data_IF_305774995779
#
_entry.id   IF_305774995779
#
_cell.length_a   1.000
_cell.length_b   1.000
_cell.length_c   1.000
_cell.angle_alpha   90.00
_cell.angle_beta   90.00
_cell.angle_gamma   90.00
#
_symmetry.space_group_name_H-M   'P 1'
#
loop_
_entity.id
_entity.type
_entity.pdbx_description
1 polymer ?
#
# COMPACT_ATOMS: atom_id res chain seq x y z
N UNK A 1 -9.89 -14.60 50.14
CA UNK A 1 -9.46 -15.39 48.78
C UNK A 1 -10.02 -15.64 47.52
N UNK A 2 -10.07 -14.41 47.13
CA UNK A 2 -11.26 -13.99 46.01
C UNK A 2 -10.68 -13.33 44.63
N UNK A 3 -9.12 -12.25 44.99
CA UNK A 3 -8.50 -11.55 44.19
C UNK A 3 -7.67 -12.46 42.92
N UNK A 4 -7.09 -13.88 43.37
CA UNK A 4 -6.59 -14.61 42.53
C UNK A 4 -6.79 -15.17 41.55
N UNK A 5 -7.93 -15.69 41.57
CA UNK A 5 -8.70 -16.19 40.83
C UNK A 5 -8.83 -15.53 39.29
N UNK A 6 -9.39 -13.80 39.64
CA UNK A 6 -10.21 -13.18 38.26
C UNK A 6 -8.58 -12.51 37.74
N UNK A 7 -7.63 -12.58 37.72
CA UNK A 7 -6.21 -12.41 37.10
C UNK A 7 -5.95 -13.76 36.33
N UNK A 8 -5.98 -15.39 36.73
CA UNK A 8 -6.02 -15.72 35.75
C UNK A 8 -7.31 -15.65 34.61
N UNK A 9 -8.41 -15.48 34.72
CA UNK A 9 -9.57 -15.76 33.69
C UNK A 9 -9.24 -14.37 32.52
N UNK A 10 -8.65 -13.44 32.81
CA UNK A 10 -8.41 -12.26 31.96
C UNK A 10 -6.85 -12.78 31.34
N UNK A 11 -5.61 -13.03 31.30
CA UNK A 11 -4.34 -13.42 31.31
C UNK A 11 -4.59 -14.07 29.84
N UNK A 12 -5.61 -14.87 29.70
CA UNK A 12 -5.87 -16.04 28.50
C UNK A 12 -6.50 -15.18 27.38
N UNK A 13 -7.65 -14.23 27.78
CA UNK A 13 -8.36 -13.34 26.87
C UNK A 13 -7.34 -12.27 26.21
N UNK A 14 -6.30 -12.02 26.94
CA UNK A 14 -5.38 -10.99 26.24
C UNK A 14 -5.18 -11.54 25.00
N UNK A 15 -4.25 -13.21 25.24
CA UNK A 15 -4.23 -13.66 24.00
C UNK A 15 -4.89 -13.84 22.28
N UNK A 16 -6.11 -14.28 23.21
CA UNK A 16 -7.14 -14.70 22.57
C UNK A 16 -7.35 -13.04 21.72
N UNK A 17 -7.78 -12.12 22.26
CA UNK A 17 -7.68 -10.85 21.56
C UNK A 17 -6.97 -10.26 20.51
N UNK A 18 -5.24 -10.49 21.08
CA UNK A 18 -4.46 -10.27 20.15
C UNK A 18 -4.63 -11.41 18.95
N UNK A 19 -4.88 -12.39 18.92
CA UNK A 19 -4.63 -13.44 17.78
C UNK A 19 -6.37 -12.81 16.84
N UNK A 20 -7.49 -12.43 17.69
CA UNK A 20 -8.76 -12.30 17.25
C UNK A 20 -8.41 -10.93 16.13
N UNK A 21 -7.33 -10.33 16.59
CA UNK A 21 -6.98 -8.59 16.04
C UNK A 21 -5.81 -9.04 14.93
N UNK A 22 -4.91 -9.96 14.68
CA UNK A 22 -3.97 -10.09 14.03
C UNK A 22 -5.02 -11.16 13.04
N UNK A 23 -6.06 -11.98 13.01
CA UNK A 23 -6.79 -12.28 12.30
C UNK A 23 -7.86 -11.61 11.46
N UNK A 24 -8.31 -10.87 12.42
CA UNK A 24 -8.55 -9.75 11.63
C UNK A 24 -8.55 -8.77 10.55
N UNK A 25 -7.40 -8.15 11.13
CA UNK A 25 -6.11 -8.10 9.88
C UNK A 25 -5.79 -8.42 8.90
N UNK A 26 -5.71 -9.30 9.07
CA UNK A 26 -5.23 -10.75 7.96
C UNK A 26 -6.84 -10.78 7.19
N UNK A 27 -7.68 -10.59 7.64
CA UNK A 27 -8.92 -10.75 6.80
C UNK A 27 -9.07 -10.51 5.25
N UNK A 28 -8.40 -9.65 4.80
CA UNK A 28 -8.70 -8.80 4.05
C UNK A 28 -9.36 -7.86 3.30
N UNK A 29 -9.95 -7.53 4.74
CA UNK A 29 -11.07 -5.98 4.44
C UNK A 29 -11.15 -4.94 3.68
N UNK A 30 -11.68 -4.50 2.97
CA UNK A 30 -11.79 -3.03 2.02
C UNK A 30 -10.76 -2.11 2.71
N UNK A 31 -10.75 -2.08 4.17
CA UNK A 31 -9.35 -0.97 4.50
C UNK A 31 -8.00 -1.36 4.43
N UNK A 32 -7.81 -2.23 3.86
CA UNK A 32 -6.37 -1.89 3.06
C UNK A 32 -5.50 -2.37 4.05
N UNK A 33 -3.86 -2.66 3.11
CA UNK A 33 -2.91 -2.62 4.32
C UNK A 33 -2.13 -1.60 5.18
N UNK A 34 -2.99 -0.52 5.11
CA UNK A 34 -2.54 0.89 5.39
C UNK A 34 -2.34 0.67 7.07
N UNK A 35 -3.39 0.32 7.28
CA UNK A 35 -3.68 0.25 9.35
C UNK A 35 -2.41 -0.47 9.70
N UNK A 36 -2.16 -1.89 9.40
CA UNK A 36 -0.79 -3.14 9.91
C UNK A 36 -0.13 -1.96 9.78
N UNK A 37 0.46 -1.58 8.55
CA UNK A 37 1.76 -0.92 8.30
C UNK A 37 2.26 0.33 8.94
N UNK A 38 1.38 1.09 9.25
CA UNK A 38 1.50 2.30 10.43
C UNK A 38 1.74 1.65 11.81
N UNK A 39 0.57 1.03 11.94
CA UNK A 39 0.90 0.37 13.27
C UNK A 39 2.55 -0.49 13.37
N UNK A 40 3.08 -1.38 12.94
CA UNK A 40 4.13 -2.03 12.75
C UNK A 40 5.19 -0.88 12.99
N UNK A 41 5.03 0.04 12.05
CA UNK A 41 6.12 1.19 11.66
C UNK A 41 6.12 1.97 13.11
N UNK A 42 4.89 2.33 13.57
CA UNK A 42 4.87 3.37 14.69
C UNK A 42 5.59 2.50 16.26
N UNK A 43 5.14 1.24 16.19
CA UNK A 43 5.98 0.19 17.27
C UNK A 43 7.42 0.58 17.08
N UNK A 44 7.66 0.19 15.50
CA UNK A 44 9.24 -0.24 15.73
C UNK A 44 10.11 1.31 16.03
N UNK A 45 9.21 2.06 15.80
CA UNK A 45 9.89 3.65 15.57
C UNK A 45 9.86 4.07 17.32
N UNK A 46 8.75 3.42 18.06
CA UNK A 46 8.75 3.48 19.53
C UNK A 46 10.10 3.03 20.25
N UNK A 47 10.26 1.70 19.73
CA UNK A 47 11.46 0.85 20.32
C UNK A 47 12.74 1.45 20.18
N UNK A 48 12.85 2.17 18.53
CA UNK A 48 13.87 2.67 18.40
C UNK A 48 14.53 3.80 19.00
N UNK A 49 13.23 4.56 19.13
CA UNK A 49 13.46 6.44 20.03
C UNK A 49 14.05 6.01 21.73
N UNK A 50 13.17 5.10 22.05
CA UNK A 50 13.39 4.49 23.80
C UNK A 50 14.99 3.81 23.50
N UNK A 51 15.38 3.75 22.85
CA UNK A 51 17.10 3.27 22.40
C UNK A 51 17.61 3.98 22.28
N UNK A 52 17.41 5.35 21.14
CA UNK A 52 18.04 6.48 21.03
C UNK A 52 18.19 7.21 21.77
N UNK A 53 17.16 7.34 23.16
CA UNK A 53 17.11 8.05 24.32
C UNK A 53 17.96 7.85 25.26
N UNK A 54 17.77 6.52 25.31
CA UNK A 54 18.84 5.86 26.56
C UNK A 54 20.33 6.09 26.05
N UNK A 55 20.66 5.53 25.04
CA UNK A 55 22.10 5.76 24.29
C UNK A 55 22.53 7.31 24.25
N UNK A 56 22.10 8.06 23.58
CA UNK A 56 22.49 9.42 23.16
C UNK A 56 22.02 10.29 24.27
N UNK A 57 22.99 11.31 25.18
CA UNK A 57 22.39 12.30 26.08
C UNK A 57 22.23 13.68 25.16
N UNK A 58 20.97 13.68 25.10
CA UNK A 58 20.44 14.29 24.72
C UNK A 58 18.75 15.29 24.78
N UNK A 59 18.45 16.27 24.30
CA UNK A 59 17.05 16.52 24.77
C UNK A 59 16.17 15.21 24.60
N UNK A 60 15.27 15.29 25.99
CA UNK A 60 14.42 13.62 25.51
C UNK A 60 13.20 14.74 24.97
N UNK A 61 13.36 13.73 23.89
CA UNK A 61 12.19 13.88 22.49
C UNK A 61 11.38 12.71 22.87
N UNK A 62 10.27 13.01 22.85
CA UNK A 62 8.60 12.29 23.34
C UNK A 62 8.62 11.60 22.18
N UNK A 63 8.24 9.99 22.77
CA UNK A 63 8.55 8.59 22.03
C UNK A 63 7.24 8.80 21.09
N UNK A 64 6.44 9.40 21.22
CA UNK A 64 5.29 9.46 20.37
C UNK A 64 6.04 10.49 18.85
N UNK A 65 6.84 11.08 19.14
CA UNK A 65 7.51 11.92 17.79
C UNK A 65 8.40 10.74 17.03
N UNK A 66 9.01 9.81 17.62
CA UNK A 66 9.66 8.77 16.95
C UNK A 66 8.76 7.97 16.20
N UNK A 67 7.41 7.54 16.91
CA UNK A 67 6.57 6.38 16.00
C UNK A 67 5.99 7.12 15.09
N UNK A 68 5.62 8.77 15.11
CA UNK A 68 5.00 9.59 13.86
C UNK A 68 5.90 9.16 13.03
N UNK A 69 7.41 9.68 12.93
CA UNK A 69 8.38 10.20 11.89
C UNK A 69 8.52 9.05 11.25
N UNK A 70 8.43 7.63 12.15
CA UNK A 70 8.42 5.95 11.54
C UNK A 70 7.33 5.60 10.74
N UNK A 71 6.77 6.06 11.00
CA UNK A 71 4.99 5.61 10.67
C UNK A 71 4.85 6.50 9.06
N UNK A 72 5.23 7.72 8.83
CA UNK A 72 5.88 7.98 7.76
C UNK A 72 6.11 7.80 7.12
N UNK A 73 7.56 8.30 7.54
CA UNK A 73 8.36 7.65 6.27
C UNK A 73 8.54 6.14 5.63
N UNK A 74 8.08 5.27 6.55
CA UNK A 74 7.82 3.92 6.32
C UNK A 74 6.58 3.62 5.06
N UNK A 75 5.28 4.31 5.13
CA UNK A 75 4.21 4.88 4.88
C UNK A 75 4.83 5.40 3.41
N UNK A 76 5.41 6.59 3.47
CA UNK A 76 5.42 7.20 2.22
C UNK A 76 6.08 6.68 0.75
N UNK A 77 7.80 6.33 1.70
CA UNK A 77 8.39 4.82 0.70
C UNK A 77 8.04 4.04 0.21
N UNK A 78 6.95 3.53 1.41
CA UNK A 78 6.52 1.59 0.68
C UNK A 78 5.08 2.49 -0.56
N UNK A 79 4.30 3.52 -0.33
CA UNK A 79 3.32 4.29 -1.21
C UNK A 79 4.16 4.30 -2.45
N UNK A 80 5.55 4.88 -2.60
CA UNK A 80 5.88 6.14 -3.76
C UNK A 80 5.22 7.70 -3.80
N UNK A 81 4.15 7.81 -2.60
CA UNK A 81 3.34 8.92 -2.74
C UNK A 81 3.58 10.15 -1.54
N UNK A 82 5.04 10.07 -1.17
CA UNK A 82 5.67 10.97 0.00
C UNK A 82 4.61 12.25 0.38
N UNK A 83 4.10 12.96 -0.65
CA UNK A 83 3.33 13.82 -0.20
C UNK A 83 2.22 14.00 0.62
N UNK A 84 1.65 12.69 -0.01
CA UNK A 84 -0.05 12.27 0.26
C UNK A 84 0.17 11.77 1.79
N UNK A 85 1.31 11.16 2.12
CA UNK A 85 1.90 10.35 2.87
C UNK A 85 2.20 11.89 4.38
N UNK A 86 2.94 12.77 3.85
CA UNK A 86 3.31 13.19 5.04
C UNK A 86 2.18 13.94 5.31
N UNK A 87 1.22 14.51 4.73
CA UNK A 87 -0.26 14.92 5.11
C UNK A 87 -1.31 13.99 5.77
N UNK A 88 -1.25 12.47 5.61
CA UNK A 88 -2.21 11.59 6.00
C UNK A 88 -1.78 11.10 7.54
N UNK A 89 -0.26 11.61 7.92
CA UNK A 89 -0.05 11.06 9.07
C UNK A 89 0.18 12.70 9.82
N UNK A 90 0.48 13.45 9.22
CA UNK A 90 -0.17 14.80 10.06
C UNK A 90 -1.25 14.94 10.05
N UNK A 91 -2.09 14.86 9.57
CA UNK A 91 -3.43 14.83 9.49
C UNK A 91 -4.10 14.44 11.10
N UNK A 92 -3.51 12.97 10.99
CA UNK A 92 -3.55 11.70 12.00
C UNK A 92 -2.94 12.10 13.50
N UNK A 93 -2.21 13.49 13.35
CA UNK A 93 -1.43 13.31 14.74
C UNK A 93 -1.88 14.74 15.17
N UNK A 94 -1.67 15.96 14.20
CA UNK A 94 -2.24 17.37 14.61
C UNK A 94 -1.27 17.75 15.22
N UNK A 95 -0.04 17.12 14.91
CA UNK A 95 1.54 17.88 15.76
C UNK A 95 2.75 18.80 14.51
N UNK A 96 2.35 20.16 15.39
CA UNK A 96 3.12 21.20 14.22
C UNK A 96 5.01 21.16 14.43
N UNK A 97 5.29 20.52 15.86
CA UNK A 97 6.44 20.36 16.27
C UNK A 97 7.25 19.06 15.17
N UNK A 98 6.32 18.18 14.91
CA UNK A 98 6.64 17.08 14.45
C UNK A 98 7.38 17.18 12.81
N UNK A 99 6.55 18.15 12.56
CA UNK A 99 6.06 17.92 10.84
C UNK A 99 7.56 17.85 9.72
N UNK A 100 8.07 18.82 10.43
CA UNK A 100 9.68 19.39 10.14
C UNK A 100 10.42 17.89 9.35
N UNK A 101 10.88 16.94 11.03
CA UNK A 101 11.42 16.41 10.98
C UNK A 101 10.71 15.02 10.08
N UNK A 102 9.27 14.92 10.76
CA UNK A 102 8.48 14.08 9.56
C UNK A 102 8.72 14.25 8.14
N UNK A 103 8.87 15.37 7.25
CA UNK A 103 8.97 15.53 5.91
C UNK A 103 10.61 15.32 5.60
N UNK A 104 11.40 15.42 6.50
CA UNK A 104 12.63 15.13 6.48
C UNK A 104 12.68 13.87 5.83
N UNK A 105 12.58 13.15 7.42
CA UNK A 105 12.63 11.64 6.96
C UNK A 105 11.84 10.80 6.10
N UNK A 106 10.64 11.25 5.50
CA UNK A 106 9.80 10.46 4.33
C UNK A 106 10.43 10.58 3.25
N UNK A 107 10.87 12.31 3.20
CA UNK A 107 11.84 11.99 1.63
C UNK A 107 13.00 11.15 1.61
N UNK A 108 13.86 11.21 3.06
CA UNK A 108 15.12 10.31 2.84
C UNK A 108 14.63 8.97 2.65
N UNK A 109 13.72 8.66 3.73
CA UNK A 109 13.15 6.94 3.41
C UNK A 109 12.55 6.44 1.83
N UNK A 110 11.75 7.49 1.53
CA UNK A 110 11.30 7.30 -0.39
C UNK A 110 12.61 7.64 -1.21
N UNK A 111 13.53 8.21 -0.86
CA UNK A 111 15.10 8.08 -1.84
C UNK A 111 15.80 7.07 -1.36
N UNK A 112 16.25 6.36 -0.35
CA UNK A 112 16.27 4.79 -0.09
C UNK A 112 15.68 4.20 -0.69
N UNK A 113 14.52 4.07 -0.78
CA UNK A 113 13.43 2.94 -0.99
C UNK A 113 13.48 2.94 -2.79
N UNK A 114 13.33 4.03 -3.09
CA UNK A 114 13.35 3.99 -4.88
C UNK A 114 14.48 3.52 -5.68
N UNK A 115 16.26 3.55 -5.01
CA UNK A 115 17.05 2.88 -5.18
C UNK A 115 17.53 1.23 -5.11
N UNK A 116 16.28 0.86 -4.35
CA UNK A 116 16.41 -0.55 -3.56
C UNK A 116 15.10 -1.68 -4.83
N UNK A 117 13.58 -0.73 -4.57
CA UNK A 117 12.80 -1.04 -5.26
C UNK A 117 12.03 -0.33 -6.21
N UNK A 118 11.91 -1.38 -7.47
CA UNK A 118 11.17 -1.09 -8.41
C UNK A 118 9.68 -0.86 -8.59
N UNK A 119 9.00 -1.34 -7.45
CA UNK A 119 7.73 -1.21 -7.60
C UNK A 119 7.27 -1.04 -5.98
N UNK A 120 6.28 -0.30 -6.05
CA UNK A 120 5.47 0.09 -4.69
C UNK A 120 3.88 -0.59 -4.10
N UNK A 121 3.88 -0.42 -3.32
CA UNK A 121 3.12 -1.35 -2.42
C UNK A 121 1.82 -0.99 -2.88
N UNK A 122 1.41 -0.07 -3.39
CA UNK A 122 0.27 0.05 -4.99
C UNK A 122 0.24 -1.01 -6.11
N UNK A 123 1.60 -0.43 -6.83
CA UNK A 123 1.89 -1.31 -8.07
C UNK A 123 2.33 -2.63 -7.72
N UNK A 124 2.45 -3.66 -6.56
CA UNK A 124 3.18 -4.59 -6.16
C UNK A 124 1.68 -5.83 -6.25
N UNK A 125 0.45 -5.29 -6.52
CA UNK A 125 -0.86 -6.36 -6.82
C UNK A 125 -1.32 -6.66 -8.18
N UNK A 126 -0.96 -5.51 -8.87
CA UNK A 126 -1.02 -5.15 -10.41
C UNK A 126 0.49 -6.26 -11.04
N UNK A 127 1.44 -6.05 -10.44
CA UNK A 127 2.75 -6.61 -11.02
C UNK A 127 2.28 -8.27 -10.40
N UNK A 128 2.03 -8.71 -9.92
CA UNK A 128 1.87 -10.30 -8.84
C UNK A 128 0.54 -10.36 -10.25
N UNK A 129 -0.72 -9.58 -11.11
CA UNK A 129 -1.12 -10.61 -11.80
C UNK A 129 -0.72 -10.19 -13.12
N UNK A 130 0.53 -9.84 -13.63
CA UNK A 130 1.43 -9.92 -14.55
C UNK A 130 1.06 -8.10 -15.35
N UNK A 131 0.57 -7.53 -14.73
CA UNK A 131 0.81 -6.06 -15.34
C UNK A 131 1.94 -5.09 -14.94
N UNK A 132 2.92 -4.98 -15.68
CA UNK A 132 3.92 -4.20 -14.92
C UNK A 132 3.12 -2.52 -15.73
N UNK A 133 3.52 -1.65 -14.79
CA UNK A 133 2.89 0.05 -14.99
C UNK A 133 4.22 0.59 -14.65
N UNK A 134 5.16 0.98 -15.72
CA UNK A 134 5.93 1.83 -15.59
C UNK A 134 5.94 3.07 -15.28
N UNK A 135 6.69 3.47 -14.32
CA UNK A 135 6.63 5.31 -13.58
C UNK A 135 6.15 6.04 -14.90
N UNK A 136 6.73 5.92 -16.16
CA UNK A 136 6.76 7.04 -17.52
C UNK A 136 5.30 6.55 -17.98
N UNK A 137 4.35 7.42 -17.90
CA UNK A 137 3.28 7.49 -18.11
C UNK A 137 3.15 7.75 -19.97
N UNK A 138 3.83 6.79 -20.55
CA UNK A 138 3.52 6.62 -21.96
C UNK A 138 2.29 6.40 -22.45
N UNK A 139 1.98 7.82 -23.00
CA UNK A 139 0.22 7.50 -23.69
C UNK A 139 0.60 6.48 -24.78
N UNK A 140 -0.47 5.42 -25.03
CA UNK A 140 -0.30 4.31 -25.93
C UNK A 140 -1.16 5.48 -27.37
N UNK A 141 -0.28 5.51 -28.10
CA UNK A 141 -0.88 6.59 -29.36
C UNK A 141 -2.27 6.17 -30.16
N UNK A 142 -2.31 4.81 -29.65
CA UNK A 142 -3.78 4.03 -30.21
C UNK A 142 -4.81 4.07 -29.09
N UNK A 143 -5.85 5.23 -28.95
CA UNK A 143 -6.80 5.32 -29.06
C UNK A 143 -8.31 5.11 -29.24
N UNK A 144 -8.11 4.25 -30.18
CA UNK A 144 -9.51 4.27 -31.02
C UNK A 144 -10.05 2.55 -31.13
N UNK A 145 -10.03 1.83 -30.48
CA UNK A 145 -11.01 0.58 -30.65
C UNK A 145 -12.48 1.46 -29.81
N UNK A 146 -13.43 1.57 -30.58
CA UNK A 146 -14.35 1.65 -30.08
C UNK A 146 -15.44 0.59 -29.34
N UNK A 147 -15.05 0.95 -27.87
CA UNK A 147 -15.56 -0.14 -27.13
C UNK A 147 -16.95 0.25 -26.95
N UNK A 148 -17.91 -0.57 -28.02
CA UNK A 148 -19.10 -0.94 -28.63
C UNK A 148 -19.48 -0.49 -27.03
N UNK A 149 -21.03 -0.15 -26.85
CA UNK A 149 -21.54 0.00 -25.97
C UNK A 149 -22.59 -1.33 -25.62
N UNK A 150 -21.63 -2.04 -24.53
CA UNK A 150 -22.11 -3.46 -24.16
C UNK A 150 -23.75 -3.20 -23.02
N UNK A 151 -23.55 -1.94 -22.60
CA UNK A 151 -24.64 -2.01 -21.64
C UNK A 151 -26.08 -1.30 -22.41
N UNK A 152 -26.48 -1.17 -23.68
CA UNK A 152 -27.17 -1.08 -24.43
C UNK A 152 -28.42 -2.32 -24.74
N UNK A 153 -28.00 -3.29 -24.59
CA UNK A 153 -28.49 -4.80 -25.08
C UNK A 153 -29.22 -5.75 -23.83
N UNK A 154 -28.97 -4.81 -22.21
CA UNK A 154 -29.54 -5.58 -21.67
C UNK A 154 -31.17 -4.77 -21.04
N UNK A 155 -31.11 -3.49 -21.31
CA UNK A 155 -32.36 -2.69 -21.11
C UNK A 155 -34.00 -3.09 -22.08
N UNK A 156 -33.54 -3.49 -23.60
CA UNK A 156 -33.84 -3.52 -24.81
C UNK A 156 -34.15 -5.08 -24.50
N UNK A 157 -33.82 -5.81 -24.27
CA UNK A 157 -34.27 -7.48 -23.59
C UNK A 157 -35.14 -7.42 -22.61
N UNK A 158 -35.63 -6.67 -21.75
CA UNK A 158 -36.85 -6.90 -21.11
C UNK A 158 -37.92 -6.74 -21.71
N UNK A 159 -38.56 -6.12 -22.92
CA UNK A 159 -39.61 -5.62 -23.07
C UNK A 159 -39.86 -6.69 -24.68
N UNK A 160 -39.51 -7.71 -24.93
CA UNK A 160 -40.54 -8.55 -25.75
C UNK A 160 -39.87 -9.85 -25.45
N UNK A 161 -41.02 -10.59 -25.45
CA UNK A 161 -41.03 -12.00 -25.21
C UNK A 161 -41.18 -12.87 -26.49
N UNK A 162 -40.42 -14.28 -25.73
CA UNK A 162 -40.40 -15.35 -26.88
C UNK A 162 -38.95 -15.57 -27.57
N UNK A 163 -37.97 -15.73 -27.57
CA UNK A 163 -37.46 -16.82 -27.96
C UNK A 163 -36.11 -16.80 -27.22
N UNK A 164 -35.92 -18.17 -26.90
CA UNK A 164 -35.72 -19.72 -27.25
C UNK A 164 -34.27 -19.33 -27.75
N UNK A 165 -33.18 -20.13 -27.05
CA UNK A 165 -32.39 -21.24 -27.06
C UNK A 165 -31.33 -20.75 -28.52
N UNK A 166 -30.50 -20.27 -28.52
CA UNK A 166 -29.16 -20.71 -29.33
C UNK A 166 -27.55 -20.00 -29.08
N UNK A 167 -27.29 -19.90 -27.56
CA UNK A 167 -26.08 -18.88 -27.46
C UNK A 167 -25.47 -19.37 -26.15
N UNK A 168 -25.32 -20.82 -26.23
CA UNK A 168 -24.42 -21.22 -24.98
C UNK A 168 -23.62 -22.14 -25.08
N UNK A 169 -22.48 -21.95 -25.35
CA UNK A 169 -21.30 -22.45 -25.68
C UNK A 169 -20.09 -22.06 -26.78
N UNK A 170 -18.97 -20.87 -26.36
CA UNK A 170 -18.00 -20.40 -26.68
C UNK A 170 -17.02 -19.50 -26.28
N UNK A 171 -17.58 -18.27 -25.58
CA UNK A 171 -17.14 -17.29 -25.48
C UNK A 171 -16.73 -16.67 -23.98
N UNK A 172 -16.22 -17.51 -23.14
CA UNK A 172 -15.70 -17.39 -21.94
C UNK A 172 -14.32 -17.43 -21.84
N UNK A 173 -13.51 -16.85 -22.75
CA UNK A 173 -12.19 -17.39 -22.61
C UNK A 173 -11.43 -15.83 -23.28
N UNK A 174 -11.87 -14.80 -22.35
CA UNK A 174 -11.47 -13.13 -22.48
C UNK A 174 -9.86 -14.22 -22.41
N UNK A 175 -8.93 -14.20 -22.82
CA UNK A 175 -7.11 -14.84 -22.88
C UNK A 175 -7.14 -12.80 -22.29
N UNK A 176 -6.58 -12.69 -21.21
CA UNK A 176 -5.54 -12.07 -20.78
C UNK A 176 -4.43 -12.13 -21.90
N UNK A 177 -4.32 -11.44 -22.78
CA UNK A 177 -2.83 -11.98 -23.47
C UNK A 177 -1.49 -10.96 -22.65
N UNK A 178 -0.66 -12.79 -22.97
CA UNK A 178 0.60 -12.87 -21.85
C UNK A 178 1.29 -12.29 -23.49
N UNK A 179 0.75 -10.75 -23.63
CA UNK A 179 2.30 -9.77 -24.21
C UNK A 179 2.09 -8.47 -23.85
N UNK A 180 2.85 -9.13 -22.59
CA UNK A 180 3.62 -7.72 -21.97
C UNK A 180 4.92 -7.45 -23.29
N UNK A 181 5.10 -6.82 -23.81
CA UNK A 181 6.12 -6.13 -24.91
C UNK A 181 7.33 -6.18 -23.92
N UNK A 182 8.65 -6.75 -24.41
CA UNK A 182 9.60 -6.61 -23.13
C UNK A 182 9.72 -5.29 -23.88
N UNK A 183 9.87 -4.26 -22.84
CA UNK A 183 10.10 -2.65 -23.10
C UNK A 183 12.05 -2.82 -23.54
N UNK A 184 12.27 -1.79 -24.59
CA UNK A 184 13.90 -2.42 -25.33
C UNK A 184 15.10 -2.17 -24.16
N UNK A 185 15.83 -2.93 -24.30
CA UNK A 185 17.05 -3.17 -23.49
C UNK A 185 17.93 -2.38 -23.94
N UNK A 186 17.56 -0.95 -24.50
CA UNK A 186 18.59 0.23 -24.60
C UNK A 186 18.82 1.41 -24.33
N UNK A 187 18.85 1.30 -22.78
CA UNK A 187 19.37 2.54 -22.43
C UNK A 187 20.28 2.75 -21.20
N UNK A 188 21.52 1.58 -21.29
CA UNK A 188 22.40 1.96 -19.86
C UNK A 188 23.55 2.25 -20.41
N UNK A 189 23.52 2.54 -21.75
CA UNK A 189 24.82 3.14 -22.51
C UNK A 189 25.26 4.62 -22.29
N UNK A 190 23.72 5.17 -22.77
CA UNK A 190 24.26 6.78 -22.91
C UNK A 190 24.80 7.77 -22.10
N UNK A 191 24.75 7.06 -20.42
CA UNK A 191 24.84 7.67 -19.34
C UNK A 191 26.61 7.39 -18.76
N UNK A 192 27.01 6.22 -19.16
CA UNK A 192 28.24 6.25 -19.33
C UNK A 192 29.39 7.03 -19.92
N UNK A 193 28.69 7.48 -21.33
CA UNK A 193 29.76 7.98 -22.28
C UNK A 193 29.22 9.43 -22.34
N UNK A 194 28.87 10.11 -21.41
CA UNK A 194 29.05 11.41 -20.85
C UNK A 194 29.81 11.82 -19.37
N UNK A 195 30.46 10.96 -18.61
CA UNK A 195 31.86 11.59 -18.01
C UNK A 195 32.66 11.12 -18.57
#
# INVERSE_FOLDING_TARGET
>A
MKARTENSKSRNSMAGKLVAWWLALGSGTSGGTLAPILLVSASFGTVIGSGLNDVLPGPDVALGAYAVVAMAATFGAATQATFTAIVFVFELIRDYEVILPLMLATVIADLVYSTVNEDSLMTEKLRRRGLRIGRHYGIDPSPTRCVAPETRARHAAAHSGKASARVSRGARRVLYSRDVPAGPAHRLDDVAQRL
#
